data_IF_873966724242
#
_entry.id   IF_873966724242
#
_cell.length_a   1.000
_cell.length_b   1.000
_cell.length_c   1.000
_cell.angle_alpha   90.00
_cell.angle_beta   90.00
_cell.angle_gamma   90.00
#
_symmetry.space_group_name_H-M   'P 1'
#
loop_
_entity.id
_entity.type
_entity.pdbx_description
1 polymer ?
#
# COMPACT_ATOMS: atom_id res chain seq x y z
N UNK A 1 -37.59 37.01 11.97
CA UNK A 1 -36.90 37.27 12.23
C UNK A 1 -36.25 36.67 10.61
N UNK A 2 -36.41 38.08 9.60
CA UNK A 2 -36.53 37.51 8.05
C UNK A 2 -35.08 37.30 7.30
N UNK A 3 -35.44 36.65 6.17
CA UNK A 3 -34.61 36.49 5.21
C UNK A 3 -33.41 37.46 4.81
N UNK A 4 -33.81 38.77 4.97
CA UNK A 4 -33.33 39.27 4.52
C UNK A 4 -31.73 39.75 5.51
N UNK A 5 -32.13 39.22 6.62
CA UNK A 5 -31.06 39.24 7.86
C UNK A 5 -29.74 38.18 7.95
N UNK A 6 -30.56 37.07 7.18
CA UNK A 6 -29.78 36.02 6.68
C UNK A 6 -28.88 36.08 5.37
N UNK A 7 -29.70 36.69 4.26
CA UNK A 7 -29.06 37.37 3.00
C UNK A 7 -28.22 38.21 3.38
N UNK A 8 -27.98 39.11 4.17
CA UNK A 8 -27.28 40.37 5.07
C UNK A 8 -25.95 39.93 5.23
N UNK A 9 -26.14 38.68 6.27
CA UNK A 9 -24.70 38.02 7.13
C UNK A 9 -24.27 37.53 6.10
N UNK A 10 -24.94 36.72 5.10
CA UNK A 10 -23.79 35.80 3.82
C UNK A 10 -23.27 37.05 2.94
N UNK A 11 -23.72 38.48 2.64
CA UNK A 11 -23.23 39.18 1.77
C UNK A 11 -22.13 39.99 2.32
N UNK A 12 -22.47 40.19 3.75
CA UNK A 12 -21.07 40.61 4.27
C UNK A 12 -19.99 39.83 4.94
N UNK A 13 -20.24 38.46 4.57
CA UNK A 13 -19.42 37.98 5.21
C UNK A 13 -18.54 37.77 3.80
N UNK A 14 -19.14 37.57 2.42
CA UNK A 14 -18.54 37.67 1.58
C UNK A 14 -17.86 38.56 0.44
N UNK A 15 -18.08 39.58 0.94
CA UNK A 15 -17.30 41.23 1.11
C UNK A 15 -16.29 41.35 1.90
N UNK A 16 -16.33 40.87 3.35
CA UNK A 16 -15.17 40.49 4.57
C UNK A 16 -14.16 39.68 3.72
N UNK A 17 -14.19 38.46 3.12
CA UNK A 17 -13.15 37.37 2.19
C UNK A 17 -12.99 37.82 1.26
N UNK A 18 -13.40 38.75 0.32
CA UNK A 18 -12.95 39.49 -0.77
C UNK A 18 -12.03 40.57 -0.31
N UNK A 19 -12.70 41.47 0.62
CA UNK A 19 -11.47 42.39 1.26
C UNK A 19 -10.21 42.15 1.88
N UNK A 20 -10.62 40.78 2.62
CA UNK A 20 -9.07 40.12 3.36
C UNK A 20 -8.20 39.59 1.71
N UNK A 21 -9.10 39.28 0.96
CA UNK A 21 -7.92 38.82 -0.33
C UNK A 21 -7.46 39.61 -1.32
N UNK A 22 -8.12 41.42 -1.24
CA UNK A 22 -7.69 42.61 -1.61
C UNK A 22 -6.80 43.23 -0.82
N UNK A 23 -6.59 43.49 0.72
CA UNK A 23 -5.76 43.78 1.63
C UNK A 23 -4.41 42.80 2.08
N UNK A 24 -4.37 41.55 2.29
CA UNK A 24 -3.18 41.47 2.56
C UNK A 24 -2.50 40.47 2.19
N UNK A 25 -2.44 40.48 0.48
CA UNK A 25 -1.24 39.14 0.12
C UNK A 25 -1.06 37.84 0.56
N UNK A 26 -2.03 37.47 0.97
CA UNK A 26 -1.99 36.19 1.79
C UNK A 26 -1.43 34.87 0.99
N UNK A 27 -0.39 34.46 1.61
CA UNK A 27 0.63 33.44 0.60
C UNK A 27 -0.43 32.27 1.14
N UNK A 28 -0.24 31.35 0.38
CA UNK A 28 -0.80 29.99 0.06
C UNK A 28 -1.01 28.92 1.49
N UNK A 29 0.58 29.22 2.36
CA UNK A 29 0.81 28.78 3.31
C UNK A 29 0.04 29.55 4.49
N UNK A 30 -0.68 30.90 4.70
CA UNK A 30 -0.75 31.65 5.65
C UNK A 30 -2.18 31.31 5.39
N UNK A 31 -3.04 31.09 4.30
CA UNK A 31 -4.18 30.21 3.61
C UNK A 31 -4.54 28.56 4.34
N UNK A 32 -3.41 28.18 3.98
CA UNK A 32 -3.45 26.75 4.92
C UNK A 32 -3.90 26.46 6.34
N UNK A 33 -2.67 27.93 7.09
CA UNK A 33 -3.01 27.88 8.37
C UNK A 33 -4.65 28.12 8.95
N UNK A 34 -5.05 29.12 7.64
CA UNK A 34 -6.25 29.69 8.54
C UNK A 34 -7.72 28.79 8.30
N UNK A 35 -7.31 27.66 7.11
CA UNK A 35 -8.32 26.79 6.91
C UNK A 35 -8.35 25.49 7.93
N UNK A 36 -7.11 25.30 8.90
CA UNK A 36 -6.91 24.93 9.73
C UNK A 36 -7.74 24.56 11.01
N UNK A 37 -8.21 26.33 10.90
CA UNK A 37 -9.51 26.85 12.28
C UNK A 37 -10.27 26.14 12.06
N UNK A 38 -11.09 25.81 13.30
CA UNK A 38 -12.57 25.27 12.83
C UNK A 38 -13.66 25.71 12.96
N UNK A 39 -13.70 26.89 11.69
CA UNK A 39 -14.98 27.74 10.97
C UNK A 39 -15.26 27.76 9.71
N UNK A 40 -14.39 26.66 9.20
CA UNK A 40 -14.75 26.88 7.50
C UNK A 40 -15.40 26.14 6.95
N UNK A 41 -16.76 26.49 5.60
CA UNK A 41 -17.41 25.27 5.17
C UNK A 41 -16.87 24.58 4.39
N UNK A 42 -17.07 22.84 4.53
CA UNK A 42 -16.01 22.08 3.64
C UNK A 42 -16.42 22.16 1.77
N UNK A 43 -17.33 22.81 1.68
CA UNK A 43 -18.08 23.51 0.18
C UNK A 43 -17.22 24.25 -0.06
N UNK A 44 -16.99 25.40 0.45
CA UNK A 44 -16.38 26.92 0.61
C UNK A 44 -14.74 26.57 0.58
N UNK A 45 -14.78 25.54 1.27
CA UNK A 45 -12.99 24.76 1.70
C UNK A 45 -12.87 24.70 -0.11
N UNK A 46 -13.23 23.52 -0.52
CA UNK A 46 -13.48 22.90 -1.83
C UNK A 46 -13.18 23.85 -3.21
N UNK A 47 -13.98 24.72 -2.97
CA UNK A 47 -14.03 25.87 -4.01
C UNK A 47 -12.94 26.62 -4.22
N UNK A 48 -12.58 27.06 -2.71
CA UNK A 48 -11.08 28.01 -2.53
C UNK A 48 -10.07 27.12 -3.55
N UNK A 49 -9.68 26.06 -2.61
CA UNK A 49 -8.72 25.19 -2.71
C UNK A 49 -8.67 25.17 -4.59
N UNK A 50 -9.82 24.58 -5.40
CA UNK A 50 -9.72 24.48 -6.88
C UNK A 50 -9.84 25.50 -7.58
N UNK A 51 -9.59 26.73 -6.97
CA UNK A 51 -9.26 28.11 -7.52
C UNK A 51 -8.18 28.86 -7.36
N UNK A 52 -7.38 28.15 -6.88
CA UNK A 52 -5.96 28.19 -6.38
C UNK A 52 -5.16 27.62 -7.26
N UNK A 53 -3.65 28.75 -7.81
CA UNK A 53 -2.77 28.23 -8.70
C UNK A 53 -1.47 27.35 -8.35
N UNK A 54 -1.59 27.35 -6.85
CA UNK A 54 -0.46 27.08 -5.41
C UNK A 54 -1.25 26.07 -4.76
N UNK A 55 -1.65 24.64 -4.89
CA UNK A 55 -2.50 23.66 -4.44
C UNK A 55 -1.90 23.08 -3.55
N UNK A 56 0.23 23.12 -3.57
CA UNK A 56 1.08 22.84 -2.79
C UNK A 56 1.61 23.75 -1.55
N UNK A 57 1.10 25.32 -2.13
CA UNK A 57 1.36 25.78 -0.89
C UNK A 57 0.53 25.33 0.43
N UNK A 58 -0.73 25.27 -0.53
CA UNK A 58 -2.39 25.17 1.32
C UNK A 58 -1.57 24.19 1.52
N UNK A 59 -1.85 22.92 1.13
CA UNK A 59 -1.41 21.91 1.50
C UNK A 59 0.01 21.98 2.82
N UNK A 60 1.48 22.66 2.16
CA UNK A 60 1.92 22.55 3.35
C UNK A 60 1.68 23.81 4.67
N UNK A 61 0.93 24.48 4.19
CA UNK A 61 0.08 25.71 5.51
C UNK A 61 -0.74 24.36 6.05
N UNK A 62 -1.86 23.66 5.90
CA UNK A 62 -2.65 22.64 6.82
C UNK A 62 -1.24 21.64 7.03
N UNK A 63 -0.57 21.05 6.94
CA UNK A 63 0.59 19.68 7.00
C UNK A 63 1.55 20.91 8.43
N UNK A 64 1.30 22.13 8.35
CA UNK A 64 2.41 22.93 9.56
C UNK A 64 1.65 22.61 10.87
N UNK A 65 0.29 22.96 10.60
CA UNK A 65 -0.26 22.96 12.14
C UNK A 65 -0.19 20.94 12.46
N UNK A 66 -0.50 21.62 14.21
CA UNK A 66 -0.90 19.77 14.66
C UNK A 66 -2.06 18.86 14.36
N UNK A 67 -3.23 20.02 14.59
CA UNK A 67 -4.33 19.46 13.69
C UNK A 67 -4.84 19.49 12.34
N UNK A 68 -4.15 19.92 11.45
CA UNK A 68 -3.88 19.67 9.89
C UNK A 68 -3.10 18.20 9.89
N UNK A 69 -2.46 18.20 10.29
CA UNK A 69 -1.66 17.00 9.97
C UNK A 69 -2.07 15.83 11.08
N UNK A 70 -2.79 15.37 11.97
CA UNK A 70 -3.82 14.70 12.67
C UNK A 70 -4.72 14.51 11.39
N UNK A 71 -5.81 15.47 11.14
CA UNK A 71 -6.50 15.46 10.04
C UNK A 71 -6.23 14.89 8.88
N UNK A 72 -5.04 15.08 7.96
CA UNK A 72 -4.53 14.41 6.84
C UNK A 72 -4.14 12.89 7.21
N UNK A 73 -3.97 12.07 8.37
CA UNK A 73 -3.45 11.03 9.16
C UNK A 73 -4.22 10.62 8.93
N UNK A 74 -5.45 10.80 9.66
CA UNK A 74 -6.97 9.89 9.75
C UNK A 74 -7.45 9.86 8.37
N UNK A 75 -7.43 10.47 7.47
CA UNK A 75 -7.99 10.29 6.56
C UNK A 75 -7.02 9.28 5.26
N UNK A 76 -5.75 9.74 5.34
CA UNK A 76 -4.90 8.39 4.91
C UNK A 76 -5.09 7.07 5.54
N UNK A 77 -5.53 7.07 6.82
CA UNK A 77 -5.49 5.60 7.87
C UNK A 77 -6.88 5.13 7.40
N UNK A 78 -7.55 6.35 7.11
CA UNK A 78 -9.34 5.82 6.29
C UNK A 78 -9.15 4.95 5.23
N UNK A 79 -8.69 5.94 4.26
CA UNK A 79 -8.22 5.27 3.38
C UNK A 79 -7.28 4.30 2.97
N UNK A 80 -6.86 3.69 3.60
CA UNK A 80 -5.50 2.22 3.81
C UNK A 80 -6.47 1.29 4.10
N UNK A 81 -7.78 1.50 5.24
CA UNK A 81 -8.25 0.96 5.71
C UNK A 81 -9.91 0.14 4.66
N UNK A 82 -10.06 1.27 4.10
CA UNK A 82 -11.17 1.06 2.58
C UNK A 82 -10.28 -0.04 1.79
N UNK A 83 -9.24 0.26 1.47
CA UNK A 83 -8.18 -0.66 0.18
C UNK A 83 -8.21 -1.89 0.89
N UNK A 84 -8.09 -2.23 2.29
CA UNK A 84 -7.62 -3.88 2.76
C UNK A 84 -9.27 -4.49 3.09
N UNK A 85 -10.25 -3.54 2.99
CA UNK A 85 -11.64 -3.91 2.80
C UNK A 85 -11.85 -4.64 1.37
N UNK A 86 -11.85 -3.61 0.67
CA UNK A 86 -11.57 -3.93 -0.87
C UNK A 86 -10.79 -5.41 -1.02
N UNK A 87 -9.44 -5.31 -0.99
CA UNK A 87 -8.35 -5.96 -0.91
C UNK A 87 -9.27 -7.92 -0.24
N UNK A 88 -9.28 -7.86 0.89
CA UNK A 88 -10.00 -8.85 1.44
C UNK A 88 -11.60 -9.34 0.96
N UNK A 89 -12.28 -8.89 0.21
CA UNK A 89 -13.75 -9.25 -0.51
C UNK A 89 -12.89 -9.68 -1.93
N UNK A 90 -11.47 -9.06 -2.17
CA UNK A 90 -11.38 -9.81 -3.85
C UNK A 90 -10.82 -10.97 -3.43
N UNK A 91 -10.16 -11.38 -2.78
CA UNK A 91 -9.52 -12.70 -2.05
C UNK A 91 -10.28 -13.82 -1.66
N UNK A 92 -11.55 -13.49 -1.35
CA UNK A 92 -12.46 -14.64 -0.83
C UNK A 92 -13.13 -14.60 -2.39
N UNK A 93 -13.18 -14.33 -3.94
CA UNK A 93 -13.14 -14.74 -4.90
C UNK A 93 -12.52 -15.78 -5.63
N UNK A 94 -12.37 -16.87 -5.45
CA UNK A 94 -12.12 -18.16 -6.14
C UNK A 94 -11.56 -18.01 -7.41
N UNK A 95 -12.41 -17.15 -8.20
CA UNK A 95 -12.26 -16.68 -9.79
C UNK A 95 -11.08 -15.18 -9.74
N UNK A 96 -11.16 -14.65 -8.94
CA UNK A 96 -10.28 -13.38 -8.79
C UNK A 96 -8.89 -13.55 -9.66
N UNK A 97 -8.12 -13.12 -10.57
CA UNK A 97 -6.87 -13.33 -11.04
C UNK A 97 -5.68 -12.55 -10.45
N UNK A 98 -4.45 -13.21 -10.60
CA UNK A 98 -3.33 -12.25 -10.29
C UNK A 98 -3.65 -10.93 -11.18
N UNK A 99 -3.79 -10.22 -12.03
CA UNK A 99 -3.74 -9.15 -12.91
C UNK A 99 -5.11 -8.27 -11.91
N UNK A 100 -5.83 -8.46 -11.38
CA UNK A 100 -6.83 -8.23 -10.49
C UNK A 100 -6.18 -7.52 -9.34
N UNK A 101 -5.52 -8.62 -8.74
CA UNK A 101 -5.19 -7.88 -7.15
C UNK A 101 -3.88 -7.61 -7.72
N UNK A 102 -2.80 -7.51 -8.63
CA UNK A 102 -2.17 -6.56 -8.93
C UNK A 102 -2.37 -4.91 -8.97
N UNK A 103 -3.56 -5.12 -9.76
CA UNK A 103 -4.07 -3.88 -10.00
C UNK A 103 -4.64 -3.15 -8.76
N UNK A 104 -5.33 -3.84 -7.76
CA UNK A 104 -5.83 -3.59 -6.31
C UNK A 104 -4.50 -2.93 -5.55
N UNK A 105 -3.68 -3.79 -5.90
CA UNK A 105 -2.40 -3.67 -5.28
C UNK A 105 -2.01 -1.98 -5.57
N UNK A 106 -1.93 -2.21 -6.97
CA UNK A 106 -1.17 -1.35 -7.16
C UNK A 106 0.24 -0.51 -6.89
N UNK A 107 0.35 0.29 -6.49
CA UNK A 107 1.46 1.25 -5.56
C UNK A 107 1.62 1.09 -4.13
N UNK A 108 0.52 0.65 -3.81
CA UNK A 108 0.54 0.37 -2.06
C UNK A 108 0.88 -0.51 -1.13
N UNK A 109 2.36 -0.05 -1.31
CA UNK A 109 3.20 -1.16 -0.70
C UNK A 109 3.03 -1.72 0.35
N UNK A 110 2.77 -1.07 1.59
CA UNK A 110 2.41 -0.50 2.69
C UNK A 110 1.35 -2.00 3.27
N UNK A 111 0.93 -2.45 2.34
CA UNK A 111 0.34 -3.74 2.39
C UNK A 111 1.17 -4.88 2.56
N UNK A 112 1.98 -4.70 2.55
CA UNK A 112 2.96 -5.83 2.94
C UNK A 112 4.14 -5.68 4.40
N UNK A 113 3.50 -4.63 4.47
CA UNK A 113 4.70 -3.98 5.97
C UNK A 113 4.90 -2.78 5.53
N UNK A 114 5.59 -2.35 7.02
CA UNK A 114 6.23 -1.04 7.10
C UNK A 114 7.77 -1.06 6.37
N UNK A 115 8.60 -1.98 6.07
CA UNK A 115 9.89 -1.93 5.95
C UNK A 115 9.86 -1.79 4.25
N UNK A 116 9.05 -1.87 3.50
CA UNK A 116 9.21 -0.71 2.12
C UNK A 116 8.93 0.64 1.97
N UNK A 117 9.65 0.79 1.37
CA UNK A 117 9.18 2.47 0.54
C UNK A 117 9.10 3.09 -0.18
N UNK A 118 9.11 2.14 -0.98
CA UNK A 118 8.35 2.21 -2.48
C UNK A 118 8.52 0.87 -3.41
N UNK A 119 7.88 0.73 -4.85
CA UNK A 119 7.51 -0.39 -5.62
C UNK A 119 8.90 0.39 -7.22
N UNK A 120 9.58 -0.50 -7.37
CA UNK A 120 10.55 0.05 -8.58
C UNK A 120 9.75 0.05 -10.04
N UNK A 121 10.28 0.97 -10.73
CA UNK A 121 9.44 0.85 -11.98
C UNK A 121 10.26 -0.32 -12.97
N UNK A 122 9.07 -1.14 -13.45
CA UNK A 122 9.44 -2.54 -14.28
C UNK A 122 10.33 -2.14 -15.56
N UNK A 123 10.02 -0.27 -16.07
CA UNK A 123 10.50 -0.20 -17.35
C UNK A 123 12.17 -0.01 -17.28
N UNK A 124 12.66 -0.31 -15.76
CA UNK A 124 14.33 -0.34 -15.37
C UNK A 124 14.97 -1.26 -15.42
N UNK A 125 14.34 -2.28 -16.63
CA UNK A 125 15.16 -3.67 -16.66
C UNK A 125 15.12 -4.75 -15.94
N UNK A 126 14.36 -4.78 -14.92
CA UNK A 126 14.23 -6.05 -14.39
C UNK A 126 13.68 -7.17 -14.60
N UNK A 127 13.97 -8.66 -14.81
CA UNK A 127 13.60 -9.74 -15.23
C UNK A 127 12.42 -10.09 -14.60
N UNK A 128 11.31 -9.44 -14.87
CA UNK A 128 10.07 -10.14 -13.65
C UNK A 128 8.75 -10.29 -15.31
N UNK A 129 7.89 -11.06 -14.73
CA UNK A 129 6.50 -11.11 -14.92
C UNK A 129 5.64 -9.61 -14.64
N UNK A 130 4.96 -9.90 -15.65
CA UNK A 130 3.46 -8.68 -15.22
C UNK A 130 2.67 -8.82 -14.14
N UNK A 131 2.85 -9.53 -13.17
CA UNK A 131 1.68 -10.11 -12.11
C UNK A 131 3.39 -9.44 -10.76
N UNK A 132 4.40 -9.62 -10.92
CA UNK A 132 5.48 -9.44 -9.74
C UNK A 132 5.73 -8.08 -9.48
N UNK A 133 5.80 -7.57 -8.26
CA UNK A 133 5.80 -6.58 -7.63
C UNK A 133 7.14 -6.09 -6.89
N UNK A 134 8.08 -5.46 -7.42
CA UNK A 134 9.22 -5.22 -6.91
C UNK A 134 9.22 -4.11 -5.65
N UNK A 135 9.40 -4.30 -4.50
CA UNK A 135 9.30 -3.72 -3.81
C UNK A 135 10.67 -2.96 -3.05
N UNK A 136 10.82 -1.96 -2.73
CA UNK A 136 12.50 -1.32 -2.18
C UNK A 136 12.39 -0.95 -0.95
N UNK A 137 12.79 -2.25 -0.35
CA UNK A 137 13.27 -1.96 1.36
C UNK A 137 13.70 -0.76 1.64
N UNK A 138 13.88 -0.90 2.76
CA UNK A 138 14.43 0.66 3.50
C UNK A 138 15.88 0.89 3.80
N UNK A 139 16.42 -0.34 3.53
CA UNK A 139 17.86 0.00 3.53
C UNK A 139 18.55 -0.75 1.46
N UNK A 140 17.49 0.08 1.28
CA UNK A 140 17.68 -0.16 -0.71
C UNK A 140 17.76 -1.23 -1.11
N UNK A 141 18.04 -2.54 -0.66
CA UNK A 141 17.54 -3.86 -1.05
C UNK A 141 16.26 -4.25 -1.83
N UNK A 142 16.30 -4.94 -3.10
CA UNK A 142 14.99 -5.68 -3.43
C UNK A 142 14.23 -6.31 -2.76
N UNK A 143 13.17 -6.25 -3.03
CA UNK A 143 12.06 -7.66 -2.38
C UNK A 143 11.26 -7.77 -3.37
N UNK A 144 10.94 -9.09 -4.14
CA UNK A 144 9.78 -9.40 -5.30
C UNK A 144 8.64 -10.31 -4.49
N UNK A 145 7.92 -9.58 -4.97
CA UNK A 145 6.48 -10.28 -4.63
C UNK A 145 6.02 -11.05 -5.57
N UNK A 146 5.83 -11.97 -5.69
CA UNK A 146 5.01 -13.54 -6.56
C UNK A 146 4.03 -13.56 -6.28
N UNK A 147 3.16 -13.16 -7.20
CA UNK A 147 1.82 -13.02 -6.89
C UNK A 147 1.06 -14.36 -7.98
N UNK A 148 0.18 -14.86 -6.70
CA UNK A 148 -0.59 -16.27 -7.50
C UNK A 148 -2.10 -15.87 -6.92
N UNK A 149 -2.75 -16.93 -8.06
CA UNK A 149 -4.37 -17.02 -7.44
C UNK A 149 -4.74 -17.06 -5.93
N UNK A 150 -6.02 -16.46 -5.68
CA UNK A 150 -6.17 -16.54 -4.19
C UNK A 150 -6.87 -17.83 -3.97
N UNK A 151 -7.74 -18.89 -5.79
CA UNK A 151 -7.83 -20.16 -5.34
C UNK A 151 -6.99 -21.10 -5.56
N UNK A 152 -5.84 -20.98 -5.88
CA UNK A 152 -5.09 -21.70 -5.99
C UNK A 152 -4.66 -22.64 -4.49
N UNK A 153 -5.09 -23.77 -4.49
CA UNK A 153 -4.43 -25.22 -4.21
C UNK A 153 -2.95 -24.97 -3.22
N UNK A 154 -3.21 -24.73 -1.71
CA UNK A 154 -2.56 -24.51 -0.80
C UNK A 154 -1.61 -25.82 -0.67
N UNK A 155 -2.14 -26.98 -0.34
CA UNK A 155 -1.45 -28.39 0.37
C UNK A 155 -2.03 -29.22 -0.66
N UNK A 156 -1.75 -30.00 -0.21
CA UNK A 156 -2.21 -31.89 -0.79
C UNK A 156 -1.94 -33.10 0.29
N UNK A 157 -2.72 -34.02 0.65
CA UNK A 157 -2.25 -35.07 0.99
C UNK A 157 -0.77 -35.38 0.65
N UNK A 158 -0.59 -36.30 1.54
CA UNK A 158 0.75 -37.09 0.96
C UNK A 158 0.76 -38.28 2.09
N UNK A 159 0.15 -39.29 1.90
CA UNK A 159 0.37 -40.48 3.04
C UNK A 159 -0.69 -40.13 4.15
N UNK A 160 0.13 -40.23 5.26
CA UNK A 160 -0.34 -39.58 6.42
C UNK A 160 -0.15 -38.22 6.62
N UNK A 161 0.24 -37.34 5.78
CA UNK A 161 0.72 -36.10 6.07
C UNK A 161 0.21 -35.19 5.21
N UNK A 162 0.37 -33.86 5.81
CA UNK A 162 0.41 -32.64 4.84
C UNK A 162 1.49 -32.15 3.87
N UNK A 163 1.44 -31.87 2.63
CA UNK A 163 2.02 -31.22 2.26
C UNK A 163 2.17 -30.23 1.35
N UNK A 164 3.19 -29.27 1.03
CA UNK A 164 2.78 -27.88 0.20
C UNK A 164 2.27 -28.35 -1.28
N UNK A 165 1.23 -27.82 -2.24
CA UNK A 165 0.65 -28.46 -3.28
C UNK A 165 1.99 -28.29 -4.46
N UNK A 166 1.46 -28.62 -5.69
CA UNK A 166 2.36 -28.51 -7.20
C UNK A 166 2.63 -27.18 -7.22
N UNK A 167 1.63 -26.39 -6.62
CA UNK A 167 1.24 -24.51 -7.14
C UNK A 167 2.34 -23.88 -6.44
N UNK A 168 2.39 -24.42 -5.07
CA UNK A 168 2.85 -23.22 -4.17
C UNK A 168 4.55 -24.00 -4.28
N UNK A 169 5.09 -25.16 -4.87
CA UNK A 169 5.88 -25.11 -5.44
C UNK A 169 7.10 -24.17 -6.53
N UNK A 170 5.69 -24.57 -7.44
CA UNK A 170 6.50 -23.98 -8.60
C UNK A 170 6.16 -22.93 -8.26
N UNK A 171 5.53 -21.80 -7.71
CA UNK A 171 5.63 -20.50 -7.75
C UNK A 171 6.77 -20.24 -6.74
N UNK A 172 7.35 -20.59 -5.81
CA UNK A 172 8.85 -20.66 -5.09
C UNK A 172 9.38 -21.02 -6.29
N UNK A 173 9.64 -22.11 -6.95
CA UNK A 173 10.50 -21.59 -8.14
C UNK A 173 10.86 -20.70 -8.99
N UNK A 174 9.44 -20.28 -9.12
CA UNK A 174 9.81 -18.89 -9.90
C UNK A 174 10.13 -18.09 -9.97
N UNK A 175 9.76 -17.63 -8.42
CA UNK A 175 10.31 -16.52 -7.15
C UNK A 175 11.88 -16.52 -7.13
N UNK A 176 12.46 -17.73 -7.28
CA UNK A 176 13.64 -18.03 -6.84
C UNK A 176 14.46 -18.31 -8.19
N UNK A 177 13.83 -18.21 -9.37
CA UNK A 177 14.32 -18.04 -11.16
C UNK A 177 14.89 -16.37 -10.98
N UNK A 178 13.79 -15.26 -10.79
CA UNK A 178 14.22 -14.38 -10.23
C UNK A 178 15.32 -13.86 -9.46
N UNK A 179 15.57 -14.09 -8.65
CA UNK A 179 16.16 -14.01 -7.26
C UNK A 179 18.21 -14.22 -7.92
N UNK A 180 17.68 -15.24 -8.98
CA UNK A 180 18.80 -15.74 -9.35
C UNK A 180 19.49 -14.92 -10.48
N UNK A 181 18.32 -14.57 -11.23
CA UNK A 181 18.25 -13.64 -12.64
C UNK A 181 18.65 -12.30 -11.79
N UNK A 182 18.55 -11.85 -10.98
CA UNK A 182 18.90 -10.38 -10.34
C UNK A 182 20.36 -10.52 -9.95
N UNK A 183 20.52 -11.81 -8.74
CA UNK A 183 21.86 -12.00 -8.48
C UNK A 183 23.00 -12.11 -9.53
N UNK A 184 23.13 -12.90 -10.92
CA UNK A 184 23.81 -12.51 -11.86
C UNK A 184 23.61 -11.28 -13.05
N UNK A 185 22.93 -10.41 -12.64
CA UNK A 185 22.72 -9.02 -13.49
C UNK A 185 22.69 -8.04 -12.65
N UNK A 186 22.45 -8.32 -11.08
CA UNK A 186 22.61 -6.72 -10.42
C UNK A 186 23.45 -6.20 -10.55
N UNK A 187 25.06 -6.26 -10.68
CA UNK A 187 26.23 -5.09 -10.52
C UNK A 187 25.92 -4.17 -11.89
N UNK A 188 25.02 -4.72 -13.05
CA UNK A 188 24.92 -3.81 -14.58
C UNK A 188 23.58 -3.18 -14.39
N UNK A 189 22.61 -3.50 -13.61
CA UNK A 189 21.18 -3.18 -12.63
C UNK A 189 21.83 -2.07 -12.04
N UNK A 190 22.57 -1.94 -10.91
CA UNK A 190 23.27 -1.26 -10.00
C UNK A 190 23.42 -0.02 -10.92
N UNK A 191 24.56 -0.54 -11.82
CA UNK A 191 25.08 0.75 -12.32
C UNK A 191 24.07 1.33 -13.83
N UNK A 192 23.02 1.15 -13.98
CA UNK A 192 22.03 1.74 -15.18
C UNK A 192 21.39 2.29 -14.18
N UNK A 193 21.07 2.38 -12.99
CA UNK A 193 20.41 2.80 -12.02
C UNK A 193 20.91 4.46 -11.44
N UNK A 194 22.37 3.76 -10.87
CA UNK A 194 22.95 4.79 -11.02
C UNK A 194 23.29 5.83 -11.99
N UNK A 195 23.43 5.55 -13.04
CA UNK A 195 23.77 6.40 -13.96
C UNK A 195 22.66 7.13 -14.25
N UNK A 196 21.23 6.52 -14.98
CA UNK A 196 20.02 6.73 -15.13
C UNK A 196 19.22 7.98 -13.95
N UNK A 197 19.29 7.38 -13.08
CA UNK A 197 18.56 7.59 -11.66
C UNK A 197 18.90 8.13 -10.69
N UNK A 198 20.06 8.21 -10.66
CA UNK A 198 21.17 8.92 -9.11
C UNK A 198 21.02 8.46 -8.16
N UNK A 199 20.07 6.58 -8.13
CA UNK A 199 20.05 6.06 -7.62
C UNK A 199 20.76 4.50 -7.14
N UNK A 200 21.36 3.94 -5.46
CA UNK A 200 21.64 2.97 -6.22
C UNK A 200 21.21 1.49 -5.41
N UNK A 201 20.34 0.60 -5.84
CA UNK A 201 19.77 -0.36 -5.39
C UNK A 201 20.77 -1.37 -4.97
N UNK A 202 20.45 -2.11 -4.25
CA UNK A 202 21.50 -3.22 -3.85
C UNK A 202 20.78 -4.83 -4.07
N UNK A 203 20.76 -5.58 -5.65
CA UNK A 203 20.65 -6.29 -6.03
C UNK A 203 21.08 -7.73 -5.02
N UNK A 204 22.56 -7.38 -4.49
CA UNK A 204 22.90 -8.59 -3.63
C UNK A 204 22.03 -9.34 -2.69
N UNK A 205 21.06 -8.65 -2.17
CA UNK A 205 20.30 -8.63 -0.95
C UNK A 205 19.19 -9.26 -1.39
N UNK A 206 18.98 -9.71 -2.62
CA UNK A 206 17.49 -9.92 -3.06
C UNK A 206 16.54 -10.71 -2.09
N UNK A 207 15.50 -11.13 -1.39
CA UNK A 207 14.40 -11.82 -1.01
C UNK A 207 13.43 -11.70 -2.00
N UNK A 208 12.44 -12.49 -1.48
CA UNK A 208 11.08 -13.17 -2.31
C UNK A 208 9.60 -13.21 -1.22
N UNK A 209 8.42 -12.86 -1.78
CA UNK A 209 7.42 -13.04 -1.09
C UNK A 209 6.67 -13.78 -2.20
N UNK A 210 5.99 -15.28 -2.13
CA UNK A 210 5.04 -15.74 -2.84
C UNK A 210 3.73 -15.53 -1.95
N UNK A 211 2.38 -14.66 -3.07
CA UNK A 211 1.59 -14.65 -2.52
C UNK A 211 0.81 -15.27 -2.93
N UNK A 212 -0.13 -16.91 -2.34
CA UNK A 212 -0.48 -17.54 -3.05
C UNK A 212 -1.90 -18.13 -1.78
N UNK A 213 -2.38 -18.12 -2.33
CA UNK A 213 -4.42 -19.47 -2.10
C UNK A 213 -4.78 -18.24 -0.56
N UNK A 214 -5.94 -18.52 -0.26
CA UNK A 214 -6.18 -18.42 0.41
C UNK A 214 -6.97 -20.23 1.59
N UNK A 215 -6.39 -19.81 2.88
CA UNK A 215 -6.61 -21.16 3.35
C UNK A 215 -8.25 -21.82 3.54
N UNK A 216 -9.10 -20.75 3.45
CA UNK A 216 -10.87 -20.52 3.53
C UNK A 216 -11.22 -21.39 1.90
N UNK A 217 -10.60 -21.16 1.02
CA UNK A 217 -11.18 -21.41 -0.54
C UNK A 217 -10.41 -22.84 -0.34
N UNK A 218 -9.20 -23.29 0.47
CA UNK A 218 -8.26 -24.45 0.15
C UNK A 218 -8.72 -25.80 1.28
N UNK A 219 -9.54 -24.60 2.06
CA UNK A 219 -10.13 -26.07 3.64
C UNK A 219 -11.45 -27.02 3.33
N UNK A 220 -11.26 -28.22 3.61
CA UNK A 220 -12.20 -29.45 3.50
C UNK A 220 -12.75 -29.78 4.50
N UNK A 221 -13.58 -30.26 4.71
CA UNK A 221 -14.04 -31.20 5.61
C UNK A 221 -12.90 -32.74 6.32
N UNK A 222 -11.75 -32.56 5.33
CA UNK A 222 -10.77 -33.50 5.90
C UNK A 222 -9.37 -32.46 5.81
N UNK A 223 -9.53 -31.01 5.34
CA UNK A 223 -8.07 -30.22 6.02
C UNK A 223 -8.40 -29.52 6.15
N UNK A 224 -8.61 -28.98 7.88
CA UNK A 224 -8.89 -27.83 8.31
C UNK A 224 -7.83 -26.46 8.24
N UNK A 225 -7.99 -25.46 8.25
CA UNK A 225 -6.90 -24.16 7.87
C UNK A 225 -5.93 -24.13 8.93
N UNK A 226 -5.77 -24.66 9.98
CA UNK A 226 -4.68 -24.63 10.99
C UNK A 226 -3.58 -25.70 10.28
N UNK A 227 -4.32 -27.07 9.70
CA UNK A 227 -3.09 -27.77 8.92
C UNK A 227 -2.85 -27.19 7.80
N UNK A 228 -3.47 -26.37 6.95
CA UNK A 228 -2.96 -25.33 6.15
C UNK A 228 -1.94 -24.72 5.91
N UNK A 229 -1.92 -24.16 7.08
CA UNK A 229 -1.09 -22.89 8.19
C UNK A 229 0.48 -23.33 8.54
N UNK A 230 -0.33 -24.37 9.34
CA UNK A 230 0.94 -24.91 9.92
C UNK A 230 1.63 -26.35 8.81
N UNK A 231 1.26 -26.58 7.73
CA UNK A 231 2.00 -26.90 6.93
C UNK A 231 2.61 -26.31 5.84
N UNK A 232 2.35 -24.85 5.59
CA UNK A 232 2.90 -23.72 4.92
C UNK A 232 4.03 -23.54 6.11
N UNK A 233 4.12 -22.94 7.41
CA UNK A 233 4.76 -22.84 8.48
C UNK A 233 6.15 -23.46 7.74
N UNK A 234 5.92 -24.95 8.19
CA UNK A 234 6.80 -26.17 8.03
C UNK A 234 7.69 -25.92 6.73
N UNK A 235 6.85 -25.34 5.52
CA UNK A 235 7.71 -25.61 4.45
C UNK A 235 8.56 -24.18 4.47
N UNK A 236 8.15 -23.09 5.06
CA UNK A 236 8.95 -21.99 5.00
C UNK A 236 10.52 -21.95 6.21
N UNK A 237 9.69 -22.89 7.26
CA UNK A 237 11.16 -22.87 8.18
C UNK A 237 12.90 -23.70 7.76
N UNK A 238 12.56 -24.14 6.09
CA UNK A 238 13.75 -24.30 5.26
C UNK A 238 13.94 -23.76 4.05
N UNK A 239 13.09 -22.27 3.42
CA UNK A 239 13.15 -21.58 2.65
C UNK A 239 14.54 -20.07 3.42
N UNK A 240 15.31 -19.99 2.34
CA UNK A 240 16.27 -19.22 3.08
C UNK A 240 15.82 -17.31 2.56
N UNK A 241 15.78 -17.52 1.14
CA UNK A 241 15.34 -16.12 0.49
C UNK A 241 13.72 -15.77 0.06
N UNK A 242 12.96 -17.05 -0.10
CA UNK A 242 11.58 -16.83 -0.35
C UNK A 242 11.19 -17.07 1.42
N UNK A 243 9.78 -16.53 0.97
CA UNK A 243 9.09 -16.46 2.03
C UNK A 243 7.33 -16.94 1.28
N UNK A 244 6.64 -18.09 1.84
CA UNK A 244 5.59 -17.91 1.55
C UNK A 244 4.15 -17.70 2.21
N UNK A 245 3.40 -16.69 1.87
CA UNK A 245 2.22 -16.12 2.38
C UNK A 245 0.88 -16.11 2.38
N UNK A 246 0.07 -16.65 2.85
CA UNK A 246 -1.42 -16.69 1.94
C UNK A 246 -1.97 -15.55 1.80
N UNK A 247 -3.03 -15.07 0.68
CA UNK A 247 -4.04 -13.92 0.95
C UNK A 247 -4.74 -13.67 2.51
N UNK A 248 -5.16 -14.41 3.66
CA UNK A 248 -5.48 -14.27 4.72
C UNK A 248 -4.02 -13.52 5.43
N UNK A 249 -3.30 -14.26 5.65
CA UNK A 249 -2.40 -13.68 6.01
C UNK A 249 -1.65 -12.09 5.67
N UNK A 250 -1.95 -12.04 4.29
CA UNK A 250 -1.50 -10.69 4.01
C UNK A 250 -2.59 -9.78 4.66
N UNK A 251 -3.54 -10.15 4.05
CA UNK A 251 -4.87 -9.06 4.83
C UNK A 251 -4.75 -8.70 6.14
N UNK A 252 -4.49 -9.72 6.97
CA UNK A 252 -4.62 -9.85 8.48
C UNK A 252 -3.45 -8.99 9.02
N UNK A 253 -2.05 -9.27 8.28
CA UNK A 253 -1.12 -8.21 8.58
C UNK A 253 -1.25 -6.76 8.39
N UNK A 254 -1.87 -6.32 7.13
CA UNK A 254 -2.02 -5.05 6.57
C UNK A 254 -2.95 -4.87 7.57
N UNK A 255 -4.04 -5.42 8.32
CA UNK A 255 -4.90 -4.15 9.06
C UNK A 255 -4.53 -4.37 10.32
N UNK A 256 -3.54 -5.28 11.07
CA UNK A 256 -2.92 -5.40 11.83
C UNK A 256 -1.75 -3.76 11.92
N UNK A 257 -1.47 -3.79 11.09
CA UNK A 257 -0.34 -2.47 10.54
C UNK A 257 -1.42 -1.24 10.93
N UNK A 258 -2.58 -1.11 10.85
CA UNK A 258 -3.04 -0.18 10.60
C UNK A 258 -4.38 -0.08 11.89
N UNK A 259 -3.66 -0.33 13.22
CA UNK A 259 -4.55 -0.67 14.34
C UNK A 259 -3.40 0.00 15.42
N UNK A 260 -3.80 1.69 15.49
CA UNK A 260 -2.94 2.17 16.62
C UNK A 260 -3.28 1.45 17.87
N UNK A 261 -2.45 1.30 18.81
CA UNK A 261 -2.71 1.23 20.52
C UNK A 261 -1.73 2.52 20.91
N UNK A 262 -2.26 2.81 21.94
CA UNK A 262 -1.62 3.97 22.66
C UNK A 262 -0.55 3.07 23.27
N UNK A 263 0.77 3.56 23.21
CA UNK A 263 1.51 2.88 24.29
C UNK A 263 0.97 2.92 25.78
N UNK A 264 0.97 1.95 26.72
CA UNK A 264 0.93 2.51 27.97
C UNK A 264 2.25 1.80 29.00
N UNK A 265 2.69 3.50 28.54
CA UNK A 265 3.76 2.74 29.86
C UNK A 265 3.71 3.29 31.69
#
# INVERSE_FOLDING_TARGET
MGFATFAQTLVDRITKVREARRQRNLSAAELGRLLAERNVSPTELGRTIAGLADVGGVVSGITSTDEGRLAVDVDVIRRRREAVAELRELVLNPATTEAEIQKMIGRRYWIFGGHYTGVLDRRNAVPLDQHDIPLVCADRSIHIVELKRPGHQLVKPHRNHLIVSNEVHEAVGQCMNYIRALDELGAGLETLHRNELGVVYDYRRVKGTVVIGHPELCATDSVAGEQIEQTIRSYNAHLSRVQVLTYAELVDSAERALQFEAEEH
#
